data_IF_921790717001
#
_entry.id   IF_921790717001
#
_cell.length_a   1.000
_cell.length_b   1.000
_cell.length_c   1.000
_cell.angle_alpha   90.00
_cell.angle_beta   90.00
_cell.angle_gamma   90.00
#
_symmetry.space_group_name_H-M   'P 1'
#
loop_
_entity.id
_entity.type
_entity.pdbx_description
1 polymer ?
#
# COMPACT_ATOMS: atom_id res chain seq x y z
N UNK A 1 -1.97 -4.39 -22.75
CA UNK A 1 -2.25 -4.42 -21.57
C UNK A 1 -0.63 -3.56 -21.21
N UNK A 2 -0.98 -2.69 -20.29
CA UNK A 2 0.25 -1.21 -19.87
C UNK A 2 0.67 -2.25 -18.96
N UNK A 3 1.78 -2.86 -18.87
CA UNK A 3 2.65 -2.99 -17.88
C UNK A 3 2.37 -2.23 -16.38
N UNK A 4 1.98 -3.05 -15.52
CA UNK A 4 2.15 -2.30 -14.03
C UNK A 4 3.66 -1.62 -13.53
N UNK A 5 3.47 -1.16 -13.39
CA UNK A 5 5.34 -0.73 -12.63
C UNK A 5 5.65 -1.42 -11.28
N UNK A 6 4.17 -1.76 -11.15
CA UNK A 6 4.67 -2.59 -9.38
C UNK A 6 4.90 -4.23 -10.13
N UNK A 7 4.48 -4.78 -11.31
CA UNK A 7 4.82 -6.04 -11.31
C UNK A 7 6.70 -6.31 -11.25
N UNK A 8 7.23 -5.42 -11.20
CA UNK A 8 8.46 -5.67 -10.29
C UNK A 8 8.92 -6.11 -9.18
N UNK A 9 7.76 -6.03 -8.67
CA UNK A 9 7.34 -6.63 -6.92
C UNK A 9 7.07 -8.18 -7.40
N UNK A 10 6.46 -8.25 -8.18
CA UNK A 10 6.29 -9.40 -8.80
C UNK A 10 7.02 -10.66 -9.41
N UNK A 11 8.05 -9.90 -9.81
CA UNK A 11 9.35 -10.92 -10.03
C UNK A 11 10.52 -11.23 -9.25
N UNK A 12 10.06 -10.41 -7.75
CA UNK A 12 11.38 -10.25 -7.03
C UNK A 12 11.41 -10.99 -5.77
N UNK A 13 10.91 -11.86 -5.25
CA UNK A 13 10.79 -12.91 -4.00
C UNK A 13 9.86 -11.85 -2.94
N UNK A 14 8.60 -11.86 -3.43
CA UNK A 14 7.55 -11.09 -3.08
C UNK A 14 7.06 -12.37 -2.39
N UNK A 15 7.12 -12.63 -1.01
CA UNK A 15 6.38 -13.80 -0.01
C UNK A 15 4.92 -13.53 -1.06
N UNK A 16 4.31 -14.85 -1.40
CA UNK A 16 2.95 -14.90 -2.11
C UNK A 16 2.08 -13.86 -1.01
N UNK A 17 1.12 -12.95 -1.94
CA UNK A 17 0.40 -11.96 -1.35
C UNK A 17 -0.35 -13.22 -0.15
N UNK A 18 0.10 -12.76 1.31
CA UNK A 18 -0.74 -13.33 2.61
C UNK A 18 -1.67 -14.03 2.37
N UNK A 19 -1.93 -14.97 1.65
CA UNK A 19 -2.94 -15.82 1.80
C UNK A 19 -3.64 -16.57 3.24
N UNK A 20 -4.65 -15.62 3.77
CA UNK A 20 -5.31 -15.93 4.87
C UNK A 20 -6.28 -16.72 4.62
N UNK A 21 -6.42 -18.30 5.42
CA UNK A 21 -7.70 -18.83 5.98
C UNK A 21 -8.95 -17.90 5.75
N UNK A 22 -9.61 -18.07 4.66
CA UNK A 22 -10.97 -17.39 4.84
C UNK A 22 -12.24 -17.47 5.51
N UNK A 23 -12.00 -18.72 5.92
CA UNK A 23 -12.98 -19.22 7.14
C UNK A 23 -13.22 -18.74 8.37
N UNK A 24 -12.02 -17.76 8.63
CA UNK A 24 -11.71 -17.49 10.44
C UNK A 24 -12.82 -16.63 10.44
N UNK A 25 -13.93 -16.93 11.61
CA UNK A 25 -14.60 -16.43 12.02
C UNK A 25 -14.20 -15.15 13.09
N UNK A 26 -15.48 -13.71 13.46
CA UNK A 26 -14.83 -13.41 14.64
C UNK A 26 -13.96 -11.76 14.15
N UNK A 27 -13.10 -11.44 15.10
CA UNK A 27 -12.59 -9.83 15.14
C UNK A 27 -11.16 -10.81 14.05
N UNK A 28 -10.58 -11.81 14.30
CA UNK A 28 -9.46 -12.13 12.87
C UNK A 28 -10.01 -12.38 11.42
N UNK A 29 -11.60 -12.84 11.56
CA UNK A 29 -11.85 -12.78 10.13
C UNK A 29 -12.00 -11.71 9.48
N UNK A 30 -12.60 -10.76 10.47
CA UNK A 30 -12.70 -9.02 10.35
C UNK A 30 -11.31 -8.59 9.68
N UNK A 31 -10.53 -8.64 10.40
CA UNK A 31 -8.93 -8.37 10.30
C UNK A 31 -8.42 -8.66 8.59
N UNK A 32 -8.88 -9.36 8.19
CA UNK A 32 -8.37 -10.32 7.16
C UNK A 32 -8.70 -9.42 6.46
N UNK A 33 -10.44 -9.36 6.29
CA UNK A 33 -10.83 -8.37 5.30
C UNK A 33 -10.73 -7.18 4.71
N UNK A 34 -10.20 -6.64 5.98
CA UNK A 34 -9.51 -5.20 5.92
C UNK A 34 -8.48 -5.31 5.60
N UNK A 35 -7.86 -6.32 5.46
CA UNK A 35 -6.35 -6.20 5.19
C UNK A 35 -5.96 -6.61 3.67
N UNK A 36 -6.88 -7.25 2.77
CA UNK A 36 -7.09 -7.66 1.60
C UNK A 36 -7.84 -6.63 0.66
N UNK A 37 -8.71 -5.94 1.41
CA UNK A 37 -9.12 -4.48 0.73
C UNK A 37 -8.15 -3.66 0.55
N UNK A 38 -7.05 -3.41 1.58
CA UNK A 38 -6.23 -2.31 1.08
C UNK A 38 -4.85 -3.04 0.82
N UNK A 39 -4.19 -4.14 0.60
CA UNK A 39 -3.16 -4.73 0.20
C UNK A 39 -3.02 -4.58 -1.19
N UNK A 40 -3.36 -4.67 -1.83
CA UNK A 40 -3.29 -4.36 -3.56
C UNK A 40 -3.59 -2.88 -3.71
N UNK A 41 -4.44 -2.00 -3.40
CA UNK A 41 -4.39 -0.43 -3.52
C UNK A 41 -2.76 0.21 -3.24
N UNK A 42 -2.48 -0.28 -2.40
CA UNK A 42 -1.17 0.51 -1.37
C UNK A 42 0.06 -0.27 -1.62
N UNK A 43 0.10 -1.02 -3.13
CA UNK A 43 1.05 -1.80 -3.86
C UNK A 43 1.49 -0.48 -4.02
N UNK A 44 0.96 -0.15 -5.15
CA UNK A 44 2.11 1.89 -5.19
C UNK A 44 2.61 2.60 -4.79
N UNK A 45 1.72 2.69 -3.38
CA UNK A 45 2.39 3.66 -2.03
C UNK A 45 3.40 2.27 -1.70
N UNK A 46 3.38 1.71 -1.29
CA UNK A 46 4.45 0.91 -1.04
C UNK A 46 5.57 0.65 -2.19
N UNK A 47 5.70 0.44 -3.28
CA UNK A 47 6.37 0.66 -4.49
C UNK A 47 7.34 1.75 -4.41
N UNK A 48 6.66 3.05 -4.48
CA UNK A 48 6.85 4.79 -4.56
C UNK A 48 7.88 4.73 -3.08
N UNK A 49 7.51 3.98 -1.98
CA UNK A 49 8.57 4.06 -0.93
C UNK A 49 9.88 3.72 -1.08
N UNK A 50 9.95 2.52 -2.08
CA UNK A 50 10.84 1.65 -1.67
C UNK A 50 11.91 2.32 -3.02
N UNK A 51 11.36 2.79 -3.74
CA UNK A 51 11.86 3.97 -5.22
C UNK A 51 12.27 4.79 -4.59
N UNK A 52 13.66 4.96 -4.88
CA UNK A 52 14.40 6.46 -4.48
C UNK A 52 14.49 7.81 -5.73
N UNK A 53 13.64 7.96 -6.05
CA UNK A 53 13.01 8.98 -7.26
C UNK A 53 13.00 10.54 -7.31
N UNK A 54 14.25 11.25 -6.83
CA UNK A 54 13.62 12.56 -6.63
C UNK A 54 13.31 12.99 -7.72
N UNK A 55 12.10 13.82 -7.47
CA UNK A 55 11.72 14.69 -8.77
C UNK A 55 12.21 16.15 -8.24
N UNK A 56 13.03 16.56 -9.07
CA UNK A 56 13.83 18.00 -9.22
C UNK A 56 12.76 19.37 -9.03
N UNK A 57 12.99 20.28 -8.62
CA UNK A 57 11.97 21.28 -7.72
C UNK A 57 11.89 22.36 -9.08
N UNK A 58 12.93 22.10 -10.21
CA UNK A 58 12.90 22.88 -11.57
C UNK A 58 11.81 22.07 -12.59
N UNK A 59 12.34 20.87 -12.72
CA UNK A 59 11.28 19.87 -13.27
C UNK A 59 9.95 20.12 -12.85
N UNK A 60 9.54 19.90 -11.79
CA UNK A 60 8.12 20.22 -10.64
C UNK A 60 7.54 21.75 -11.16
N UNK A 61 8.06 22.93 -11.26
CA UNK A 61 8.00 24.01 -11.78
C UNK A 61 7.61 24.19 -13.74
N UNK A 62 8.39 23.26 -14.03
CA UNK A 62 8.00 23.70 -15.50
C UNK A 62 7.36 22.87 -16.03
N UNK A 63 6.71 21.15 -15.51
CA UNK A 63 5.75 20.69 -16.04
C UNK A 63 4.96 20.18 -14.89
N UNK A 64 3.36 20.24 -15.22
CA UNK A 64 2.34 20.64 -14.88
C UNK A 64 1.85 18.87 -14.42
N UNK A 65 2.21 17.60 -15.69
CA UNK A 65 2.02 16.72 -15.00
C UNK A 65 2.79 16.08 -13.84
N UNK A 66 4.11 16.85 -13.50
CA UNK A 66 5.01 16.30 -12.13
C UNK A 66 4.76 17.07 -11.42
N UNK A 67 4.20 18.16 -11.45
CA UNK A 67 3.63 18.83 -10.29
C UNK A 67 2.15 18.35 -9.47
N UNK A 68 1.64 17.63 -10.76
CA UNK A 68 0.09 16.78 -9.91
C UNK A 68 0.67 15.48 -8.97
N UNK A 69 1.72 14.63 -9.90
CA UNK A 69 2.31 13.22 -9.50
C UNK A 69 3.13 13.71 -8.06
N UNK A 70 3.68 14.72 -7.56
CA UNK A 70 4.58 15.08 -6.63
C UNK A 70 3.40 14.91 -5.28
N UNK A 71 2.38 15.59 -5.35
CA UNK A 71 1.12 15.76 -4.86
C UNK A 71 0.21 14.34 -4.33
N UNK A 72 -0.23 14.16 -5.43
CA UNK A 72 -0.92 12.87 -5.62
C UNK A 72 -0.29 11.66 -4.96
N UNK A 73 1.50 11.55 -5.34
CA UNK A 73 2.01 10.39 -4.58
C UNK A 73 2.34 10.85 -2.91
N UNK A 74 2.38 11.87 -2.14
CA UNK A 74 2.30 12.45 -0.99
C UNK A 74 0.63 12.13 -0.45
N UNK A 75 -0.32 12.13 -1.09
CA UNK A 75 -1.34 11.88 -0.94
C UNK A 75 -1.45 10.43 -0.41
N UNK A 76 -1.49 9.39 -1.71
CA UNK A 76 -1.16 8.26 -1.59
C UNK A 76 -0.01 7.44 -0.29
N UNK A 77 0.92 8.10 0.10
CA UNK A 77 1.45 8.04 0.58
C UNK A 77 0.66 7.70 2.38
N UNK A 78 0.31 8.99 2.37
CA UNK A 78 -0.43 9.70 3.49
C UNK A 78 -1.51 8.84 3.93
N UNK A 79 -2.68 8.68 2.72
CA UNK A 79 -3.45 7.55 2.91
C UNK A 79 -3.40 6.10 3.43
N UNK A 80 -1.91 5.48 2.32
CA UNK A 80 -2.16 4.34 2.86
C UNK A 80 -1.62 4.39 4.48
N UNK A 81 -0.47 5.22 4.71
CA UNK A 81 0.19 5.31 6.06
C UNK A 81 -1.41 5.42 6.99
N UNK A 82 -2.49 5.91 6.64
CA UNK A 82 -3.47 6.29 7.38
C UNK A 82 -4.56 4.84 7.37
N UNK A 83 -4.58 4.37 6.43
CA UNK A 83 -4.88 2.66 6.60
C UNK A 83 -3.69 1.36 7.43
N UNK A 84 -3.05 1.71 7.08
CA UNK A 84 -1.99 0.78 7.58
C UNK A 84 -1.94 1.04 9.42
N UNK A 85 -2.08 1.90 10.00
CA UNK A 85 -2.18 1.99 11.34
C UNK A 85 -3.50 1.76 11.92
N UNK A 86 -4.44 2.10 10.81
CA UNK A 86 -6.71 1.53 11.49
C UNK A 86 -5.69 0.07 11.52
N UNK A 87 -5.17 -1.00 10.48
CA UNK A 87 -5.16 -2.26 10.28
C UNK A 87 -4.15 -2.62 11.91
N UNK A 88 -3.30 -2.20 12.27
CA UNK A 88 -2.43 -2.49 12.69
C UNK A 88 -2.96 -2.39 13.77
N UNK A 89 -3.85 -1.08 14.39
CA UNK A 89 -4.83 -1.71 15.81
C UNK A 89 -6.11 -2.58 15.63
N UNK A 90 -6.39 -2.98 15.00
CA UNK A 90 -7.28 -3.88 14.74
C UNK A 90 -6.06 -5.48 14.86
N UNK A 91 -5.20 -5.58 14.44
CA UNK A 91 -4.31 -6.35 14.76
C UNK A 91 -4.29 -6.89 15.87
N UNK A 92 -4.05 -5.67 16.64
CA UNK A 92 -3.48 -6.16 17.87
C UNK A 92 -4.53 -6.31 18.98
N UNK A 93 -5.51 -5.92 19.12
CA UNK A 93 -6.84 -6.30 19.62
C UNK A 93 -7.24 -7.06 18.94
N UNK A 94 -7.35 -7.91 17.91
CA UNK A 94 -7.86 -9.41 17.89
C UNK A 94 -6.34 -10.12 18.25
N UNK A 95 -5.00 -9.83 18.32
CA UNK A 95 -3.77 -10.45 18.99
C UNK A 95 -4.40 -10.71 20.38
N UNK A 96 -5.33 -9.97 21.35
CA UNK A 96 -5.39 -9.67 22.58
C UNK A 96 -6.64 -10.60 22.80
N UNK A 97 -7.62 -10.50 22.24
CA UNK A 97 -8.72 -11.20 22.38
C UNK A 97 -8.78 -12.75 22.06
N UNK A 98 -8.00 -13.11 20.80
CA UNK A 98 -7.80 -14.81 20.35
C UNK A 98 -7.16 -15.07 21.33
#
# INVERSE_FOLDING_TARGET
MAALPWNVLTGANIPELMSFEITVDGRLGFLIERYSAVEFPDLIAYWESTQRFPVPSSLVRSDPYLATFVVERKNRRSHAGGRWKQILAQFLIAMREG
#
